data_IF_379541121073
#
_entry.id   IF_379541121073
#
_cell.length_a   1.000
_cell.length_b   1.000
_cell.length_c   1.000
_cell.angle_alpha   90.00
_cell.angle_beta   90.00
_cell.angle_gamma   90.00
#
_symmetry.space_group_name_H-M   'P 1'
#
loop_
_entity.id
_entity.type
_entity.pdbx_description
1 polymer ?
#
# COMPACT_ATOMS: atom_id res chain seq x y z
N UNK A 1 -9.88 -5.21 2.06
CA UNK A 1 -10.40 -5.78 0.92
C UNK A 1 -11.17 -6.94 1.18
N UNK A 2 -10.72 -8.00 1.84
CA UNK A 2 -11.53 -9.51 1.89
C UNK A 2 -13.01 -9.18 1.91
N UNK A 3 -13.75 -8.15 3.25
CA UNK A 3 -14.58 -7.78 3.51
C UNK A 3 -15.71 -6.92 2.87
N UNK A 4 -14.36 -6.34 1.49
CA UNK A 4 -15.42 -4.91 0.65
C UNK A 4 -15.57 -5.94 -0.33
N UNK A 5 -15.22 -7.24 -0.73
CA UNK A 5 -15.45 -8.03 -1.93
C UNK A 5 -16.65 -8.56 -1.29
N UNK A 6 -16.69 -9.33 -0.50
CA UNK A 6 -17.55 -9.55 0.18
C UNK A 6 -18.95 -8.75 -0.20
N UNK A 7 -18.72 -7.74 0.42
CA UNK A 7 -19.94 -7.11 0.83
C UNK A 7 -20.62 -6.27 -0.89
N UNK A 8 -19.45 -5.60 -1.62
CA UNK A 8 -19.40 -5.30 -2.84
C UNK A 8 -20.25 -6.44 -3.68
N UNK A 9 -20.23 -8.20 -3.70
CA UNK A 9 -20.32 -8.67 -4.71
C UNK A 9 -22.05 -9.31 -3.74
N UNK A 10 -22.48 -9.42 -2.48
CA UNK A 10 -23.41 -9.42 -1.98
C UNK A 10 -24.51 -8.32 -2.51
N UNK A 11 -24.06 -7.02 -2.39
CA UNK A 11 -24.98 -5.91 -2.92
C UNK A 11 -25.66 -5.95 -4.08
N UNK A 12 -24.36 -6.63 -5.37
CA UNK A 12 -24.63 -6.61 -6.45
C UNK A 12 -25.60 -8.07 -7.27
N UNK A 13 -25.89 -8.67 -5.60
CA UNK A 13 -26.39 -9.95 -6.42
C UNK A 13 -25.72 -11.54 -6.42
N UNK A 14 -24.25 -11.54 -6.45
CA UNK A 14 -23.61 -12.46 -6.52
C UNK A 14 -23.00 -13.13 -5.57
N UNK A 15 -23.01 -14.08 -5.47
CA UNK A 15 -22.29 -15.54 -4.69
C UNK A 15 -20.67 -15.28 -4.57
N UNK A 16 -19.77 -14.53 -4.04
CA UNK A 16 -18.55 -14.75 -4.00
C UNK A 16 -17.70 -15.42 -2.74
N UNK A 17 -17.08 -16.23 -3.07
CA UNK A 17 -16.52 -17.00 -1.82
C UNK A 17 -14.85 -16.36 -2.04
N UNK A 18 -14.96 -15.54 -0.46
CA UNK A 18 -13.53 -14.62 -1.00
C UNK A 18 -12.53 -15.90 0.57
N UNK A 19 -11.41 -16.46 0.66
CA UNK A 19 -10.44 -16.68 1.53
C UNK A 19 -8.93 -15.84 1.62
N UNK A 20 -9.16 -15.62 2.76
CA UNK A 20 -7.91 -14.70 3.40
C UNK A 20 -6.85 -15.69 3.75
N UNK A 21 -5.67 -15.70 3.34
CA UNK A 21 -4.58 -16.38 3.62
C UNK A 21 -3.73 -16.08 4.14
N UNK A 22 -3.10 -16.67 5.75
CA UNK A 22 -2.13 -15.99 6.26
C UNK A 22 -1.62 -16.77 7.70
N UNK A 23 -0.48 -16.55 7.86
CA UNK A 23 -0.28 -17.37 9.24
C UNK A 23 -1.06 -16.65 10.45
N UNK A 24 -2.14 -16.21 10.65
CA UNK A 24 -2.89 -15.58 11.48
C UNK A 24 -2.01 -15.20 13.09
N UNK A 25 -1.35 -14.97 13.35
CA UNK A 25 -0.76 -14.34 14.73
C UNK A 25 -1.71 -13.64 15.67
N UNK A 26 -2.40 -13.25 14.90
CA UNK A 26 -3.53 -12.26 15.53
C UNK A 26 -4.78 -13.05 15.29
N UNK A 27 -5.28 -13.68 16.43
CA UNK A 27 -6.31 -14.18 16.41
C UNK A 27 -7.66 -13.55 16.33
N UNK A 28 -7.71 -12.63 16.80
CA UNK A 28 -8.44 -11.66 16.86
C UNK A 28 -9.06 -10.86 15.72
N UNK A 29 -8.02 -10.84 14.83
CA UNK A 29 -8.06 -10.04 13.01
C UNK A 29 -8.51 -11.24 12.66
N UNK A 30 -8.32 -13.04 12.39
CA UNK A 30 -8.49 -13.85 12.26
C UNK A 30 -10.03 -13.85 12.68
N UNK A 31 -10.47 -14.01 13.75
CA UNK A 31 -12.11 -14.07 14.21
C UNK A 31 -12.73 -12.80 13.52
N UNK A 32 -12.03 -11.77 13.35
CA UNK A 32 -12.88 -10.57 13.29
C UNK A 32 -13.55 -10.54 11.17
N UNK A 33 -12.48 -11.44 10.61
CA UNK A 33 -12.65 -11.74 9.04
C UNK A 33 -13.38 -12.72 8.97
N UNK A 34 -13.85 -14.01 9.93
CA UNK A 34 -14.89 -14.82 9.52
C UNK A 34 -16.28 -14.38 10.31
N UNK A 35 -16.22 -13.61 11.45
CA UNK A 35 -17.37 -12.93 11.63
C UNK A 35 -18.09 -11.93 10.45
N UNK A 36 -17.63 -11.79 9.92
CA UNK A 36 -18.11 -11.14 8.20
C UNK A 36 -18.22 -11.97 6.99
N UNK A 37 -17.85 -13.44 7.30
CA UNK A 37 -18.08 -14.45 6.21
C UNK A 37 -17.27 -14.71 5.48
N UNK A 38 -15.79 -14.12 6.14
CA UNK A 38 -14.91 -14.54 4.88
C UNK A 38 -14.21 -15.95 5.45
N UNK A 39 -13.73 -16.54 4.78
CA UNK A 39 -12.93 -18.02 4.94
C UNK A 39 -11.31 -17.58 5.15
N UNK A 40 -10.72 -18.18 6.39
CA UNK A 40 -9.57 -18.18 6.62
C UNK A 40 -9.17 -19.21 7.05
N UNK A 41 -7.60 -19.16 5.77
CA UNK A 41 -6.71 -20.64 6.03
C UNK A 41 -5.53 -19.72 6.60
N UNK A 42 -5.00 -20.77 7.56
CA UNK A 42 -3.70 -20.57 8.32
C UNK A 42 -2.63 -21.31 7.00
N UNK A 43 -1.67 -20.61 6.50
CA UNK A 43 -0.77 -21.31 6.25
C UNK A 43 0.57 -20.59 6.05
N UNK A 44 2.02 -20.74 5.87
CA UNK A 44 3.75 -20.06 6.16
C UNK A 44 3.39 -20.14 4.14
N UNK A 45 3.16 -19.00 3.41
CA UNK A 45 3.93 -18.67 2.00
C UNK A 45 5.20 -19.38 2.05
N UNK A 46 6.05 -18.77 3.00
CA UNK A 46 7.49 -19.44 2.56
C UNK A 46 7.51 -21.15 2.65
N UNK A 47 6.81 -22.01 3.20
CA UNK A 47 6.64 -23.33 3.00
C UNK A 47 6.05 -23.54 1.46
N UNK A 48 6.80 -23.87 0.33
CA UNK A 48 6.36 -24.24 -0.80
C UNK A 48 4.71 -25.30 -0.90
N UNK A 49 5.17 -26.31 0.23
CA UNK A 49 3.89 -27.51 0.24
C UNK A 49 2.68 -26.75 0.71
N UNK A 50 3.27 -25.63 1.79
CA UNK A 50 1.57 -24.72 2.56
C UNK A 50 1.17 -24.29 0.95
N UNK A 51 1.31 -23.47 0.19
CA UNK A 51 1.34 -22.69 -0.78
C UNK A 51 0.45 -24.35 -1.83
N UNK A 52 0.81 -25.26 -2.42
CA UNK A 52 0.60 -25.92 -2.96
C UNK A 52 -0.78 -26.55 -2.39
N UNK A 53 -0.96 -27.00 -1.10
CA UNK A 53 -1.94 -27.31 -0.37
C UNK A 53 -3.53 -26.06 -0.46
N UNK A 54 -3.02 -25.21 -1.30
CA UNK A 54 -4.01 -23.83 -1.07
C UNK A 54 -4.93 -24.12 -1.91
N UNK A 55 -6.47 -24.23 -2.12
CA UNK A 55 -7.61 -24.09 -3.19
C UNK A 55 -7.32 -23.51 -4.01
N UNK A 56 -7.73 -23.70 -5.53
CA UNK A 56 -7.74 -23.34 -6.45
C UNK A 56 -8.58 -22.03 -6.18
N UNK A 57 -8.18 -21.27 -6.87
CA UNK A 57 -8.97 -19.79 -7.27
C UNK A 57 -8.34 -18.85 -8.32
N UNK A 58 -9.90 -18.67 -9.34
CA UNK A 58 -9.58 -17.94 -10.53
C UNK A 58 -8.88 -15.80 -10.39
N UNK A 59 -8.98 -15.59 -9.08
CA UNK A 59 -8.29 -14.16 -8.65
C UNK A 59 -7.86 -14.51 -7.62
N UNK A 60 -6.69 -13.92 -7.53
CA UNK A 60 -5.87 -13.58 -6.31
C UNK A 60 -5.05 -12.05 -6.00
N UNK A 61 -5.12 -11.82 -5.72
CA UNK A 61 -4.66 -10.18 -4.60
C UNK A 61 -3.77 -10.55 -3.70
N UNK A 62 -2.57 -10.45 -4.51
CA UNK A 62 -1.35 -10.82 -3.63
C UNK A 62 -0.83 -9.24 -2.49
N UNK A 63 -0.72 -9.37 -1.61
CA UNK A 63 -0.92 -8.33 -0.17
C UNK A 63 0.63 -8.47 0.16
N UNK A 64 1.69 -9.66 0.44
CA UNK A 64 2.73 -10.21 1.16
C UNK A 64 3.71 -8.88 0.94
N UNK A 65 4.05 -9.08 1.93
CA UNK A 65 5.20 -8.31 1.79
C UNK A 65 6.18 -8.27 3.22
N UNK A 66 7.28 -7.73 3.70
CA UNK A 66 7.62 -7.55 4.61
C UNK A 66 8.23 -5.93 4.42
N UNK A 67 7.89 -4.89 5.52
CA UNK A 67 8.53 -3.46 5.08
C UNK A 67 9.13 -3.08 6.21
N UNK A 68 8.55 -3.28 7.42
CA UNK A 68 9.03 -2.85 8.63
C UNK A 68 10.09 -3.86 9.66
N UNK A 69 11.20 -3.12 9.82
CA UNK A 69 12.50 -4.15 10.48
C UNK A 69 13.62 -4.57 9.52
N UNK A 70 13.47 -4.27 8.28
CA UNK A 70 13.54 -4.83 6.85
C UNK A 70 15.77 -4.35 6.76
N UNK A 71 15.96 -3.29 7.61
CA UNK A 71 17.77 -3.47 8.08
C UNK A 71 17.71 -3.86 8.99
N UNK A 72 17.42 -4.72 9.83
CA UNK A 72 17.93 -5.42 11.50
C UNK A 72 17.97 -6.93 10.46
N UNK A 73 16.92 -7.15 9.59
CA UNK A 73 16.81 -8.54 9.04
C UNK A 73 16.41 -8.63 7.72
N UNK A 74 17.36 -8.11 6.74
CA UNK A 74 17.25 -7.97 5.43
C UNK A 74 16.92 -9.39 4.65
N UNK A 75 18.10 -10.29 4.70
CA UNK A 75 17.53 -11.83 4.68
C UNK A 75 16.08 -12.53 4.72
N UNK A 76 15.44 -12.34 5.18
CA UNK A 76 13.94 -12.67 5.83
C UNK A 76 12.99 -11.38 4.45
N UNK A 77 13.47 -10.44 5.03
CA UNK A 77 13.24 -9.07 4.15
C UNK A 77 13.03 -9.74 2.86
N UNK A 78 14.38 -10.26 1.85
CA UNK A 78 14.44 -10.38 0.56
C UNK A 78 13.56 -11.87 0.66
N UNK A 79 13.78 -12.98 1.34
CA UNK A 79 13.19 -14.11 1.25
C UNK A 79 11.15 -14.05 1.49
N UNK A 80 10.96 -13.07 2.52
CA UNK A 80 9.32 -12.73 2.28
C UNK A 80 8.96 -12.02 0.28
N UNK A 81 10.17 -11.38 0.14
CA UNK A 81 9.42 -10.50 -1.08
C UNK A 81 10.00 -11.08 -2.53
N UNK A 82 10.75 -12.65 -2.36
CA UNK A 82 11.16 -13.16 -3.37
C UNK A 82 10.47 -14.70 -3.44
N UNK A 83 10.73 -15.30 -2.63
CA UNK A 83 10.34 -16.65 -2.03
C UNK A 83 8.86 -16.69 -2.14
N UNK A 84 8.34 -16.49 -1.61
CA UNK A 84 6.91 -16.43 -1.23
C UNK A 84 5.84 -15.66 -3.09
N UNK A 85 6.38 -14.40 -3.74
CA UNK A 85 5.99 -14.26 -4.48
C UNK A 85 5.96 -15.68 -5.87
N UNK A 86 7.17 -16.00 -5.57
CA UNK A 86 7.23 -16.84 -6.65
C UNK A 86 6.35 -18.75 -6.56
N UNK A 87 6.53 -19.19 -5.05
CA UNK A 87 5.41 -19.99 -4.97
C UNK A 87 4.02 -19.77 -5.39
N UNK A 88 3.49 -18.76 -5.21
CA UNK A 88 2.33 -18.03 -5.54
C UNK A 88 1.97 -18.05 -6.43
N UNK A 89 2.92 -17.33 -7.90
CA UNK A 89 3.12 -16.99 -9.44
C UNK A 89 2.93 -18.79 -9.70
N UNK A 90 4.21 -19.83 -9.17
CA UNK A 90 3.83 -20.55 -9.42
C UNK A 90 2.87 -21.44 -9.70
N UNK A 91 2.17 -21.44 -7.86
CA UNK A 91 0.97 -21.98 -7.96
C UNK A 91 -0.48 -21.80 -8.38
N UNK A 92 -0.54 -20.68 -9.08
CA UNK A 92 -1.57 -19.70 -9.46
C UNK A 92 -1.39 -19.36 -10.74
N UNK A 93 -0.96 -20.07 -11.55
CA UNK A 93 -0.51 -20.30 -13.19
C UNK A 93 -1.58 -19.69 -14.56
N UNK A 94 -2.75 -20.08 -13.60
CA UNK A 94 -4.11 -19.76 -13.92
C UNK A 94 -4.76 -19.02 -13.90
N UNK A 95 -4.53 -18.54 -12.63
CA UNK A 95 -5.46 -16.92 -12.21
C UNK A 95 -5.10 -15.81 -12.60
N UNK A 96 -5.67 -14.85 -12.29
CA UNK A 96 -5.44 -13.65 -12.87
C UNK A 96 -4.78 -12.78 -11.20
N UNK A 97 -3.68 -12.10 -11.52
CA UNK A 97 -2.94 -12.34 -10.09
C UNK A 97 -2.76 -10.60 -10.28
N UNK A 98 -3.68 -9.90 -9.24
CA UNK A 98 -3.19 -8.72 -8.57
C UNK A 98 -2.18 -8.62 -7.61
N UNK A 99 -0.73 -8.38 -8.02
CA UNK A 99 -0.09 -8.10 -6.93
C UNK A 99 0.23 -6.73 -6.48
N UNK A 100 0.31 -6.53 -5.05
CA UNK A 100 0.47 -5.52 -4.73
C UNK A 100 2.55 -5.15 -4.56
N UNK A 101 2.47 -4.01 -5.27
CA UNK A 101 3.86 -3.41 -4.78
C UNK A 101 3.75 -2.08 -4.25
N UNK A 102 4.81 -0.99 -4.17
CA UNK A 102 4.88 0.25 -3.83
C UNK A 102 5.94 1.22 -4.48
N UNK A 103 5.30 2.36 -4.40
CA UNK A 103 5.73 3.82 -4.74
C UNK A 103 7.31 3.87 -4.89
N UNK A 104 7.99 2.94 -3.35
CA UNK A 104 9.31 3.24 -3.32
C UNK A 104 10.36 2.30 -4.38
N UNK A 105 9.52 1.76 -4.76
CA UNK A 105 10.69 1.21 -6.10
C UNK A 105 11.31 2.19 -7.28
N UNK A 106 10.55 3.52 -6.97
CA UNK A 106 11.17 4.56 -7.48
C UNK A 106 12.33 5.48 -6.94
N UNK A 107 13.46 6.26 -7.68
CA UNK A 107 13.94 7.20 -6.77
C UNK A 107 13.51 8.47 -6.25
N UNK A 108 13.42 9.26 -5.58
CA UNK A 108 12.94 10.65 -5.55
C UNK A 108 13.29 11.34 -6.96
N UNK A 109 12.41 11.82 -7.08
CA UNK A 109 12.17 12.67 -8.12
C UNK A 109 11.67 14.11 -7.75
N UNK A 110 11.91 15.23 -8.84
CA UNK A 110 11.31 16.42 -8.95
C UNK A 110 10.21 16.60 -8.57
N UNK A 111 9.34 17.28 -7.22
CA UNK A 111 8.45 18.00 -7.06
C UNK A 111 7.75 18.41 -7.93
N UNK A 112 8.03 19.06 -8.99
CA UNK A 112 7.44 20.23 -10.09
C UNK A 112 7.58 18.85 -11.00
N UNK A 113 7.80 18.09 -11.39
CA UNK A 113 7.92 16.94 -12.16
C UNK A 113 6.54 15.81 -12.48
N UNK A 114 5.69 15.90 -11.21
CA UNK A 114 4.29 15.65 -11.25
C UNK A 114 4.27 14.02 -10.98
N UNK A 115 5.54 13.37 -10.62
CA UNK A 115 5.75 12.29 -9.32
C UNK A 115 6.38 11.27 -10.98
N UNK A 116 7.08 10.10 -10.82
CA UNK A 116 7.11 9.01 -11.22
C UNK A 116 6.12 8.29 -12.12
N UNK A 117 6.47 8.56 -13.55
CA UNK A 117 5.47 7.08 -14.15
C UNK A 117 5.85 5.99 -14.26
N UNK A 118 4.98 4.99 -14.58
CA UNK A 118 5.34 3.74 -14.07
C UNK A 118 6.22 2.95 -15.26
N UNK A 119 7.03 3.85 -16.51
CA UNK A 119 7.83 3.43 -17.22
C UNK A 119 9.44 4.20 -16.69
N UNK A 120 9.19 4.30 -15.67
CA UNK A 120 10.54 5.27 -15.38
C UNK A 120 11.49 3.88 -14.39
N UNK A 121 12.84 3.91 -14.44
CA UNK A 121 13.85 2.98 -14.37
C UNK A 121 13.45 3.18 -12.74
N UNK A 122 13.90 1.92 -12.71
CA UNK A 122 13.42 1.05 -10.83
C UNK A 122 14.60 0.91 -10.44
N UNK A 123 15.28 2.36 -9.25
CA UNK A 123 16.14 2.95 -8.87
C UNK A 123 16.44 2.65 -7.04
N UNK A 124 15.58 1.79 -6.73
CA UNK A 124 15.11 1.91 -5.41
C UNK A 124 16.64 2.54 -4.09
N UNK A 125 15.40 3.08 -2.79
CA UNK A 125 16.22 2.86 -1.80
C UNK A 125 16.33 1.87 -0.82
N UNK A 126 17.46 1.28 -0.72
CA UNK A 126 17.34 0.91 1.00
C UNK A 126 16.89 -0.75 0.76
N UNK A 127 17.11 -1.62 1.41
CA UNK A 127 16.71 -3.45 1.46
C UNK A 127 15.24 -3.38 0.83
N UNK A 128 13.98 -2.47 1.06
CA UNK A 128 13.22 -2.78 1.34
C UNK A 128 12.43 -2.56 -0.05
N UNK A 129 13.08 -1.90 -0.88
CA UNK A 129 12.53 -1.28 -1.94
C UNK A 129 12.96 -2.02 -3.49
N UNK A 130 14.47 -2.29 -3.04
CA UNK A 130 14.89 -3.42 -4.22
C UNK A 130 14.42 -4.83 -3.35
N UNK A 131 13.96 -5.27 -2.57
CA UNK A 131 13.21 -6.53 -2.49
C UNK A 131 11.81 -6.33 -2.96
N UNK A 132 11.21 -4.90 -3.15
CA UNK A 132 9.64 -5.00 -4.02
C UNK A 132 10.10 -4.90 -5.08
N UNK A 133 11.44 -4.78 -5.97
CA UNK A 133 11.62 -4.51 -7.09
C UNK A 133 11.61 -6.13 -7.55
N UNK A 134 12.37 -6.79 -6.68
CA UNK A 134 12.66 -8.21 -7.00
C UNK A 134 11.24 -8.80 -7.25
N UNK A 135 10.41 -8.94 -6.35
CA UNK A 135 8.67 -9.21 -6.44
C UNK A 135 8.42 -9.10 -7.84
N UNK A 136 8.31 -7.90 -8.09
CA UNK A 136 7.67 -7.53 -9.68
C UNK A 136 8.93 -8.16 -10.61
N UNK A 137 9.81 -8.48 -10.51
CA UNK A 137 10.51 -9.19 -11.41
C UNK A 137 9.98 -10.85 -11.77
N UNK A 138 10.00 -11.35 -10.02
CA UNK A 138 9.35 -12.38 -10.04
C UNK A 138 8.17 -12.78 -10.68
N UNK A 139 7.14 -12.14 -10.59
CA UNK A 139 5.80 -12.05 -11.50
C UNK A 139 6.27 -12.09 -12.31
N UNK A 140 6.70 -10.74 -13.07
CA UNK A 140 6.82 -10.46 -14.98
C UNK A 140 7.49 -11.84 -15.11
N UNK A 141 8.48 -12.10 -14.31
CA UNK A 141 9.23 -14.06 -14.87
C UNK A 141 7.98 -15.09 -15.09
N UNK A 142 7.42 -15.07 -14.28
CA UNK A 142 6.29 -16.68 -13.82
C UNK A 142 5.45 -16.01 -14.76
N UNK A 143 4.95 -14.60 -15.28
CA UNK A 143 3.58 -14.55 -16.06
C UNK A 143 4.51 -14.70 -17.69
N UNK A 144 4.87 -14.22 -18.25
CA UNK A 144 5.81 -14.91 -19.33
C UNK A 144 6.08 -16.31 -19.74
N UNK A 145 6.54 -16.96 -18.10
CA UNK A 145 6.66 -18.27 -18.11
C UNK A 145 5.57 -19.33 -18.25
N UNK A 146 4.25 -19.23 -17.74
CA UNK A 146 3.24 -19.57 -17.72
C UNK A 146 1.89 -19.25 -18.36
N UNK A 147 2.08 -17.95 -19.10
CA UNK A 147 0.75 -17.19 -19.74
C UNK A 147 -0.21 -16.35 -18.45
N UNK A 148 0.20 -16.59 -17.65
CA UNK A 148 -0.13 -15.78 -16.37
C UNK A 148 -0.72 -14.98 -16.56
N UNK A 149 -1.93 -13.89 -16.25
CA UNK A 149 -2.34 -12.57 -16.22
C UNK A 149 -2.19 -11.81 -14.87
N UNK A 150 -1.54 -10.64 -15.21
CA UNK A 150 -0.78 -9.89 -13.63
C UNK A 150 -1.05 -8.26 -13.19
N UNK A 151 -1.47 -7.70 -12.99
CA UNK A 151 -1.40 -6.34 -12.50
C UNK A 151 -0.26 -5.94 -11.70
N UNK A 152 0.80 -5.23 -11.57
CA UNK A 152 1.75 -4.76 -10.54
C UNK A 152 0.78 -3.72 -9.91
N UNK A 153 0.48 -3.45 -8.98
CA UNK A 153 -0.04 -2.15 -8.45
C UNK A 153 0.94 -1.45 -6.99
N UNK A 154 1.62 -0.22 -8.02
CA UNK A 154 2.67 0.36 -6.78
C UNK A 154 1.91 1.36 -6.30
N UNK A 155 1.54 0.94 -4.69
CA UNK A 155 0.62 1.62 -3.77
C UNK A 155 1.66 2.78 -2.92
N UNK A 156 1.30 3.84 -3.26
CA UNK A 156 1.86 4.96 -2.21
C UNK A 156 0.94 5.45 -1.37
N UNK A 157 1.54 5.60 0.29
CA UNK A 157 1.22 6.47 1.49
C UNK A 157 -0.39 5.83 1.46
N UNK A 158 -1.22 4.58 1.72
CA UNK A 158 -2.72 4.55 2.04
C UNK A 158 -2.58 4.70 3.29
N UNK A 159 -3.84 5.66 3.45
CA UNK A 159 -3.94 6.61 4.79
C UNK A 159 -5.65 5.72 5.58
N UNK A 160 -5.27 5.27 6.81
CA UNK A 160 -6.27 5.21 7.67
C UNK A 160 -6.21 6.08 9.05
N UNK A 161 -7.00 5.78 9.75
CA UNK A 161 -7.37 7.06 10.96
C UNK A 161 -6.31 6.42 12.20
N UNK A 162 -6.07 5.05 11.53
CA UNK A 162 -5.31 4.46 12.93
C UNK A 162 -3.73 4.60 12.70
N UNK A 163 -2.97 4.98 11.11
CA UNK A 163 -1.92 4.77 10.78
C UNK A 163 -1.94 5.54 9.22
N UNK A 164 -0.71 6.38 9.03
CA UNK A 164 -0.84 6.83 7.78
C UNK A 164 0.14 8.41 8.23
N UNK A 165 0.70 8.85 7.14
CA UNK A 165 1.19 10.24 7.32
C UNK A 165 0.00 11.18 7.50
N UNK A 166 -0.84 11.28 7.56
CA UNK A 166 -1.46 12.35 8.36
C UNK A 166 -2.03 12.28 9.59
N UNK A 167 -2.06 11.00 10.30
CA UNK A 167 -1.84 10.39 11.58
C UNK A 167 -0.83 10.77 12.04
N UNK A 168 0.46 10.72 11.88
CA UNK A 168 1.43 10.80 11.98
C UNK A 168 1.97 12.44 12.18
N UNK A 169 1.63 13.29 11.14
CA UNK A 169 1.74 15.04 11.09
C UNK A 169 0.30 15.03 12.42
N UNK A 170 -0.54 14.96 12.38
CA UNK A 170 -1.63 15.39 13.60
C UNK A 170 -1.26 14.93 14.94
N UNK A 171 -0.44 13.88 15.50
CA UNK A 171 0.11 13.25 16.37
C UNK A 171 0.94 14.90 16.89
N UNK A 172 2.08 14.76 15.68
CA UNK A 172 3.23 16.02 16.14
C UNK A 172 2.35 17.09 16.33
N UNK A 173 1.71 17.60 15.60
CA UNK A 173 0.84 19.09 16.00
C UNK A 173 0.16 18.85 17.38
N UNK A 174 -0.53 17.54 17.95
CA UNK A 174 -1.07 17.47 19.13
C UNK A 174 -0.36 17.56 20.43
N UNK A 175 0.35 16.99 20.16
CA UNK A 175 1.69 16.66 21.12
C UNK A 175 2.70 17.88 21.30
N UNK A 176 2.66 18.60 19.98
CA UNK A 176 3.47 19.97 20.14
C UNK A 176 5.15 19.53 19.81
N UNK A 177 5.25 18.17 19.06
CA UNK A 177 6.24 17.64 18.69
C UNK A 177 7.04 18.19 17.62
N UNK A 178 7.99 18.56 16.98
CA UNK A 178 8.51 18.68 15.64
C UNK A 178 8.30 18.01 14.69
N UNK A 179 7.95 18.88 13.57
CA UNK A 179 7.44 17.78 12.28
C UNK A 179 8.27 18.30 11.39
N UNK A 180 9.76 17.40 10.86
CA UNK A 180 10.61 17.42 10.11
C UNK A 180 10.13 17.57 8.38
N UNK A 181 10.17 18.60 7.51
CA UNK A 181 9.39 19.33 6.50
C UNK A 181 11.06 18.55 5.32
N UNK A 182 11.50 18.02 5.65
CA UNK A 182 12.80 18.12 4.79
C UNK A 182 12.32 17.00 3.41
N UNK A 183 11.38 15.95 4.16
CA UNK A 183 10.51 14.97 3.03
C UNK A 183 9.34 16.01 2.75
N UNK A 184 9.37 17.09 2.62
CA UNK A 184 8.22 17.91 2.57
C UNK A 184 6.92 18.10 1.62
N UNK A 185 7.23 16.79 0.89
CA UNK A 185 6.21 16.93 -0.27
C UNK A 185 5.90 15.18 0.05
N UNK A 186 4.40 14.99 -0.30
CA UNK A 186 3.95 13.33 -0.60
C UNK A 186 2.77 13.08 -1.80
N UNK A 187 2.28 11.94 -2.44
CA UNK A 187 0.55 12.29 -2.42
C UNK A 187 0.63 10.67 -1.59
N UNK A 188 -1.19 10.71 -1.47
CA UNK A 188 -1.78 9.77 -0.55
C UNK A 188 -3.18 9.17 -1.17
N UNK A 189 -3.51 8.05 -0.55
CA UNK A 189 -4.92 7.52 -0.89
C UNK A 189 -5.48 7.22 -0.03
N UNK A 190 -7.04 7.29 0.29
CA UNK A 190 -7.44 6.86 1.40
C UNK A 190 -7.75 5.53 1.10
N UNK A 191 -7.66 4.73 1.87
CA UNK A 191 -7.76 3.01 2.15
C UNK A 191 -8.75 2.38 1.85
N UNK A 192 -9.95 2.91 1.81
CA UNK A 192 -11.01 2.42 1.43
C UNK A 192 -11.21 2.87 -0.33
N UNK A 193 -10.15 3.85 -0.67
CA UNK A 193 -10.67 3.97 -2.65
C UNK A 193 -9.34 3.36 -2.89
N UNK A 194 -8.22 2.93 -1.94
CA UNK A 194 -7.37 1.78 -2.72
C UNK A 194 -7.87 0.68 -2.83
N UNK A 195 -8.34 0.18 -1.42
CA UNK A 195 -8.87 -1.31 -1.49
C UNK A 195 -9.90 -1.07 -2.84
N UNK A 196 -11.00 -0.60 -2.87
CA UNK A 196 -11.52 0.02 -4.83
C UNK A 196 -10.67 -0.65 -5.94
N UNK A 197 -9.96 0.35 -5.64
CA UNK A 197 -9.62 0.23 -6.96
C UNK A 197 -7.99 -1.33 -6.64
N UNK A 198 -7.89 -1.20 -6.14
CA UNK A 198 -7.27 -2.93 -6.19
C UNK A 198 -8.24 -3.98 -6.52
N UNK A 199 -9.11 -3.98 -6.05
CA UNK A 199 -10.01 -4.81 -6.28
C UNK A 199 -10.89 -4.85 -8.21
N UNK A 200 -10.89 -3.55 -8.41
CA UNK A 200 -10.98 -3.33 -9.83
C UNK A 200 -9.67 -3.56 -10.50
N UNK A 201 -8.78 -3.59 -9.72
CA UNK A 201 -7.58 -3.75 -11.03
C UNK A 201 -7.19 -5.20 -11.53
N UNK A 202 -8.61 -6.33 -11.23
CA UNK A 202 -8.36 -7.73 -11.79
C UNK A 202 -8.96 -7.26 -13.11
N UNK A 203 -9.37 -6.71 -13.33
CA UNK A 203 -9.92 -6.63 -14.82
C UNK A 203 -8.74 -5.37 -16.02
N UNK A 204 -7.66 -5.53 -15.06
CA UNK A 204 -6.04 -4.67 -15.59
C UNK A 204 -5.49 -5.93 -15.64
N UNK A 205 -5.31 -6.67 -15.56
CA UNK A 205 -4.45 -7.84 -15.79
C UNK A 205 -4.52 -8.35 -16.68
N UNK A 206 -2.83 -8.66 -17.13
CA UNK A 206 -2.24 -8.74 -18.48
C UNK A 206 -0.80 -9.34 -18.54
N UNK A 207 -0.84 -10.02 -19.61
CA UNK A 207 0.65 -10.83 -20.62
C UNK A 207 1.29 -10.16 -21.60
N UNK A 208 2.11 -9.29 -21.09
CA UNK A 208 2.98 -9.08 -20.33
C UNK A 208 2.38 -8.74 -19.12
N UNK A 209 2.78 -8.50 -17.82
CA UNK A 209 2.58 -7.85 -16.63
C UNK A 209 2.37 -6.44 -16.49
N UNK A 210 1.55 -5.55 -16.51
CA UNK A 210 1.56 -4.07 -16.59
C UNK A 210 1.38 -3.66 -14.99
N UNK A 211 2.11 -2.58 -14.76
CA UNK A 211 2.29 -1.74 -13.93
C UNK A 211 1.54 -0.45 -13.82
N UNK A 212 0.86 -0.05 -12.56
CA UNK A 212 -0.07 0.71 -12.06
C UNK A 212 0.43 1.81 -10.76
N UNK A 213 0.56 2.94 -11.08
CA UNK A 213 0.65 3.93 -9.86
C UNK A 213 -0.56 3.95 -9.17
N UNK A 214 -0.55 3.90 -8.01
CA UNK A 214 -1.86 3.83 -7.03
C UNK A 214 -1.40 4.94 -6.05
N UNK A 215 -2.13 6.15 -6.25
CA UNK A 215 -2.31 7.23 -5.18
C UNK A 215 -3.15 8.08 -5.16
N UNK A 216 -3.23 9.31 -4.93
CA UNK A 216 -3.88 10.29 -5.23
C UNK A 216 -3.08 11.02 -6.36
N UNK A 217 -3.94 11.98 -7.47
CA UNK A 217 -2.62 12.53 -8.64
C UNK A 217 -2.45 13.90 -7.57
N UNK A 218 -2.89 13.94 -6.58
CA UNK A 218 -2.49 15.56 -5.63
C UNK A 218 -1.42 15.39 -4.89
N UNK A 219 -0.38 16.50 -4.92
CA UNK A 219 1.14 16.26 -4.17
C UNK A 219 0.65 17.30 -2.78
N UNK A 220 0.41 16.92 -2.64
CA UNK A 220 0.69 17.66 -1.06
C UNK A 220 1.40 18.26 0.12
N UNK A 221 1.68 19.42 0.11
CA UNK A 221 2.60 19.74 1.12
C UNK A 221 2.59 19.36 2.35
N UNK A 222 3.68 18.53 3.40
CA UNK A 222 3.75 18.46 4.54
C UNK A 222 3.31 19.60 5.72
N UNK A 223 3.96 21.10 5.07
CA UNK A 223 4.04 22.20 5.91
C UNK A 223 2.27 22.55 5.83
N UNK A 224 1.86 22.54 4.31
CA UNK A 224 0.43 23.54 3.81
C UNK A 224 -1.03 22.17 5.17
N UNK A 225 -0.17 20.76 5.31
CA UNK A 225 -1.46 20.12 5.96
C UNK A 225 -0.96 20.15 7.74
N UNK A 226 0.18 20.30 7.70
CA UNK A 226 0.40 20.64 9.63
C UNK A 226 -0.30 21.80 9.60
N UNK A 227 -0.03 23.47 9.09
CA UNK A 227 -0.67 24.17 9.10
C UNK A 227 -2.62 24.02 9.36
N UNK A 228 -3.18 23.56 8.36
CA UNK A 228 -4.43 22.83 8.43
C UNK A 228 -4.56 21.95 9.62
N UNK A 229 -4.09 20.93 9.77
CA UNK A 229 -3.62 20.11 11.94
C UNK A 229 -3.97 21.45 12.97
N UNK A 230 -3.15 22.58 12.54
CA UNK A 230 -3.10 23.37 13.74
C UNK A 230 -4.22 24.37 14.04
N UNK A 231 -5.12 24.38 12.71
CA UNK A 231 -6.13 25.09 12.86
C UNK A 231 -7.55 24.09 13.46
N UNK A 232 -7.46 23.16 13.31
CA UNK A 232 -8.04 21.95 13.61
C UNK A 232 -8.13 21.79 14.90
N UNK A 233 -6.59 21.38 15.55
CA UNK A 233 -6.72 21.06 16.76
C UNK A 233 -6.15 22.11 17.84
N UNK A 234 -6.36 23.37 17.09
CA UNK A 234 -6.09 24.47 17.82
C UNK A 234 -4.76 24.81 18.79
N UNK A 235 -3.79 24.11 17.95
CA UNK A 235 -2.14 24.23 18.24
C UNK A 235 -1.77 24.14 17.25
N UNK A 236 -0.22 25.30 17.37
CA UNK A 236 0.67 25.60 16.47
C UNK A 236 1.44 24.37 16.55
N UNK A 237 1.59 23.95 14.91
CA UNK A 237 2.55 23.25 14.73
C UNK A 237 3.96 23.88 14.39
N UNK A 238 5.17 22.81 15.37
CA UNK A 238 6.59 23.25 15.06
C UNK A 238 7.28 22.25 13.69
N UNK A 239 7.59 23.40 12.84
CA UNK A 239 8.19 22.69 11.89
C UNK A 239 9.79 23.08 11.70
N UNK A 240 10.12 22.00 11.26
CA UNK A 240 11.95 21.84 11.76
C UNK A 240 12.43 21.45 9.95
N UNK A 241 13.55 22.09 9.55
CA UNK A 241 14.27 21.78 8.70
C UNK A 241 13.45 22.38 7.27
N UNK A 242 14.19 22.29 5.92
CA UNK A 242 13.68 22.83 4.90
C UNK A 242 13.20 21.88 3.83
N UNK A 243 12.41 22.06 2.95
CA UNK A 243 12.15 21.36 2.37
C UNK A 243 12.85 21.14 0.76
N UNK A 244 13.38 19.41 0.85
CA UNK A 244 14.08 19.36 -0.63
C UNK A 244 13.13 19.62 -2.07
N UNK A 245 14.13 19.78 -3.00
CA UNK A 245 13.04 19.93 -4.07
C UNK A 245 12.88 18.72 -4.50
N UNK A 246 13.08 17.16 -4.17
CA UNK A 246 12.51 15.92 -4.32
C UNK A 246 11.92 15.65 -3.48
N UNK A 247 11.05 14.66 -4.07
CA UNK A 247 10.16 13.54 -2.89
C UNK A 247 10.41 12.38 -3.55
N UNK A 248 9.12 10.98 -2.53
CA UNK A 248 8.81 10.27 -2.93
C UNK A 248 7.45 10.64 -3.87
N UNK A 249 7.36 10.64 -4.95
CA UNK A 249 6.04 10.89 -5.52
C UNK A 249 5.46 9.97 -7.16
N UNK A 250 4.76 9.64 -7.09
CA UNK A 250 4.08 8.88 -7.86
C UNK A 250 2.96 9.24 -8.84
N UNK A 251 3.06 9.86 -10.27
CA UNK A 251 2.51 9.66 -11.03
C UNK A 251 0.64 8.81 -11.34
N UNK A 252 -0.26 9.52 -10.95
CA UNK A 252 -1.44 8.08 -11.53
C UNK A 252 -2.09 8.22 -12.48
N UNK A 253 -1.96 8.74 -13.72
CA UNK A 253 -2.40 9.59 -14.59
C UNK A 253 -2.85 8.27 -15.67
N UNK A 254 -2.48 7.06 -15.81
CA UNK A 254 -2.79 5.92 -16.12
C UNK A 254 -3.93 4.90 -15.40
N UNK A 255 -3.49 5.15 -14.27
CA UNK A 255 -4.59 4.27 -12.74
C UNK A 255 -5.76 5.13 -12.71
N UNK A 256 -5.69 6.27 -13.24
CA UNK A 256 -6.98 7.11 -12.82
C UNK A 256 -8.06 6.94 -14.32
N UNK A 257 -7.21 7.02 -15.50
CA UNK A 257 -7.68 6.95 -16.81
C UNK A 257 -8.12 5.11 -16.90
N UNK A 258 -7.89 4.74 -16.17
CA UNK A 258 -9.01 3.24 -16.32
C UNK A 258 -9.94 3.08 -15.38
N UNK A 259 -9.21 3.38 -14.08
CA UNK A 259 -10.92 3.30 -13.15
C UNK A 259 -11.54 4.58 -12.57
N UNK A 260 -11.29 5.77 -13.01
CA UNK A 260 -11.11 7.08 -12.28
C UNK A 260 -10.64 7.29 -10.93
N UNK A 261 -10.37 8.27 -10.82
CA UNK A 261 -9.85 9.37 -9.53
C UNK A 261 -10.21 8.54 -8.22
N UNK A 262 -9.34 8.65 -7.08
CA UNK A 262 -9.89 8.27 -5.85
C UNK A 262 -11.38 9.09 -5.62
N UNK A 263 -12.38 8.97 -4.87
CA UNK A 263 -13.97 9.13 -4.63
C UNK A 263 -13.53 10.15 -3.08
N UNK A 264 -12.49 10.03 -2.49
CA UNK A 264 -13.17 10.73 -1.16
C UNK A 264 -12.08 11.69 -1.05
N UNK A 265 -12.67 13.00 -0.81
CA UNK A 265 -12.52 13.86 -0.96
C UNK A 265 -10.87 14.20 0.37
N UNK A 266 -10.14 15.06 -0.13
CA UNK A 266 -8.77 14.81 0.58
C UNK A 266 -9.27 15.84 2.11
N UNK A 267 -9.66 16.60 2.40
CA UNK A 267 -10.42 17.58 3.23
C UNK A 267 -11.52 16.83 4.44
N UNK A 268 -12.11 15.61 3.88
CA UNK A 268 -12.81 15.14 4.82
C UNK A 268 -11.98 14.04 5.19
N UNK A 269 -10.98 13.16 5.09
CA UNK A 269 -10.13 12.28 5.36
C UNK A 269 -8.72 13.86 6.18
N UNK A 270 -8.50 14.80 6.19
CA UNK A 270 -8.24 15.56 7.09
C UNK A 270 -8.75 16.02 8.48
N UNK A 271 -10.43 16.00 8.37
CA UNK A 271 -10.90 16.30 9.60
C UNK A 271 -11.35 14.79 9.92
N UNK A 272 -11.80 14.00 9.25
CA UNK A 272 -11.70 12.81 10.18
C UNK A 272 -10.63 12.43 10.95
N UNK A 273 -8.68 12.58 10.66
CA UNK A 273 -8.05 12.27 11.58
C UNK A 273 -7.56 13.27 12.48
N UNK A 274 -8.19 14.63 12.19
CA UNK A 274 -8.14 15.79 13.17
C UNK A 274 -8.94 15.18 14.62
N UNK A 275 -10.31 15.47 14.57
CA UNK A 275 -11.39 14.23 15.40
C UNK A 275 -10.60 13.44 16.08
N UNK A 276 -9.93 12.55 14.84
CA UNK A 276 -9.77 10.96 15.33
C UNK A 276 -8.39 11.37 16.71
N UNK A 277 -7.48 12.07 16.54
CA UNK A 277 -6.81 12.30 17.24
C UNK A 277 -6.99 12.63 18.26
N UNK A 278 -7.53 13.99 17.90
CA UNK A 278 -8.03 14.65 19.51
C UNK A 278 -8.87 13.87 20.38
N UNK A 279 -9.80 13.10 20.03
CA UNK A 279 -10.34 12.21 21.23
C UNK A 279 -9.46 10.93 21.22
N UNK A 280 -8.10 11.17 20.93
CA UNK A 280 -7.55 9.76 21.44
C UNK A 280 -8.07 8.33 20.70
N UNK A 281 -8.21 8.56 19.74
CA UNK A 281 -8.60 7.13 18.56
C UNK A 281 -7.64 6.46 18.82
N UNK A 282 -7.76 5.07 18.73
CA UNK A 282 -7.10 3.90 18.66
C UNK A 282 -5.73 4.39 17.55
N UNK A 283 -4.54 3.27 17.56
CA UNK A 283 -3.37 3.52 16.46
C UNK A 283 -3.23 2.26 16.81
N UNK A 284 -2.47 1.71 15.65
CA UNK A 284 -1.34 0.74 14.93
C UNK A 284 -0.28 1.06 15.56
N UNK A 285 0.25 2.27 15.94
CA UNK A 285 1.55 2.10 17.06
C UNK A 285 3.16 2.05 15.95
N UNK A 286 2.28 2.12 14.51
CA UNK A 286 3.36 1.95 13.41
C UNK A 286 3.27 3.34 12.75
N UNK A 287 4.70 4.00 13.33
CA UNK A 287 5.00 5.13 12.00
C UNK A 287 5.40 4.90 10.75
N UNK A 288 5.23 5.82 9.77
CA UNK A 288 5.22 5.62 8.27
C UNK A 288 6.51 6.00 8.56
N UNK A 289 7.56 6.47 8.99
CA UNK A 289 8.67 7.06 8.50
C UNK A 289 8.84 7.66 7.04
N UNK A 290 7.44 8.87 7.13
CA UNK A 290 7.57 9.92 5.88
C UNK A 290 9.00 10.81 5.60
N UNK A 291 9.21 10.78 6.64
CA UNK A 291 10.81 11.93 7.06
C UNK A 291 11.80 11.08 6.03
N UNK A 292 11.95 9.93 6.31
CA UNK A 292 12.80 8.85 5.76
C UNK A 292 12.96 9.23 4.16
N UNK A 293 14.30 9.41 3.82
CA UNK A 293 14.77 10.20 1.94
C UNK A 293 16.28 8.73 1.58
N UNK A 294 16.14 7.99 2.64
CA UNK A 294 17.47 7.44 2.07
C UNK A 294 17.35 5.43 2.15
N UNK A 295 15.56 5.24 2.66
CA UNK A 295 15.20 3.54 2.46
C UNK A 295 15.45 3.17 3.50
N UNK A 296 15.67 3.83 4.93
CA UNK A 296 16.16 2.78 6.62
C UNK A 296 13.96 3.10 6.87
N UNK A 297 13.71 1.98 6.38
CA UNK A 297 12.14 1.75 7.29
C UNK A 297 12.46 0.41 8.63
#
# INVERSE_FOLDING_TARGET
LAVLAKRAARMAGHRLEVIAVSRFSDEEAKASLERQGVKTLSADLLEREQVERLPDSGNILYLVGLKFGTQQNPGSTWAANTLVPAHVAERYAESRIVALSTGNVYPLVPVKGGGALEKRALTPLGEYANAAVARERIFEYFARKQGTHVALVRLSYALDLRYGVLVDIARKVHSGEPIDVTSGYFNCIWQADANEMILRSLSLTDNPPTAFNLTSPTIYSVRKVAAKFSELLGRPARLVGTESATAFLSNTEKMCSELGAPATPFENVIRWTAHWVKNGGRSLNKPTHFEVRDGAY
#
